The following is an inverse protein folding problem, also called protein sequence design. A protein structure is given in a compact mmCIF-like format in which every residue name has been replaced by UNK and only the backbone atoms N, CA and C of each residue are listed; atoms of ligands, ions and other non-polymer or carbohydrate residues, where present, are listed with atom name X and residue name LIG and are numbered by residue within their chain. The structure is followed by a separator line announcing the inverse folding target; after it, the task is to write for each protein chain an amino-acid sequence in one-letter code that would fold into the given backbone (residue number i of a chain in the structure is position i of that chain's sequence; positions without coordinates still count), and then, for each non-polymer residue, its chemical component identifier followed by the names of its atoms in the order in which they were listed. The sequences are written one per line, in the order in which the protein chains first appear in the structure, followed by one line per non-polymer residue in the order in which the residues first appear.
data_IF_391954576002
#
_entry.id   IF_391954576002
#
_cell.length_a   1.000
_cell.length_b   1.000
_cell.length_c   1.000
_cell.angle_alpha   90.00
_cell.angle_beta   90.00
_cell.angle_gamma   90.00
#
_symmetry.space_group_name_H-M   'P 1'
#
loop_
_entity.id
_entity.type
_entity.pdbx_description
1 polymer ?
#
# COMPACT_ATOMS: atom_id res chain seq x y z
N UNK A 1 -7.37 11.88 7.82
CA UNK A 1 -6.70 10.88 8.16
C UNK A 1 -4.95 11.12 7.59
N UNK A 2 -3.83 11.03 8.18
CA UNK A 2 -2.40 11.33 7.50
C UNK A 2 -1.68 10.24 7.80
N UNK A 3 -2.20 8.88 7.97
CA UNK A 3 -1.57 7.70 8.29
C UNK A 3 -2.34 6.79 8.19
N UNK A 4 -1.89 5.59 8.02
CA UNK A 4 -2.55 3.96 8.47
C UNK A 4 -2.00 3.42 8.85
N UNK A 5 -2.24 2.03 9.30
CA UNK A 5 -1.36 0.80 9.61
C UNK A 5 -0.98 -0.13 8.38
N UNK A 6 -0.41 -0.04 7.81
CA UNK A 6 0.04 -1.02 6.91
C UNK A 6 0.35 -2.51 7.06
N UNK A 7 -0.42 -3.24 6.95
CA UNK A 7 -0.07 -4.67 7.21
C UNK A 7 1.02 -5.86 6.51
N UNK A 8 1.70 -6.56 6.66
CA UNK A 8 2.68 -7.33 6.18
C UNK A 8 1.84 -8.32 4.57
N UNK A 9 0.34 -8.37 5.13
CA UNK A 9 -0.52 -9.39 4.31
C UNK A 9 -0.61 -8.52 3.15
N UNK A 10 -0.81 -7.13 3.29
CA UNK A 10 -0.65 -6.18 2.03
C UNK A 10 0.07 -6.01 1.18
N UNK A 11 1.27 -6.60 1.66
CA UNK A 11 2.72 -6.33 1.22
C UNK A 11 3.01 -7.49 0.49
N UNK A 12 2.47 -8.52 0.86
CA UNK A 12 2.59 -9.91 0.22
C UNK A 12 2.03 -9.90 -1.19
N UNK A 13 0.38 -9.45 -1.02
CA UNK A 13 -0.70 -9.35 -2.33
C UNK A 13 0.44 -8.68 -3.19
N UNK A 14 0.51 -7.27 -2.68
CA UNK A 14 1.29 -6.74 -3.56
C UNK A 14 2.95 -7.07 -4.49
N UNK A 15 3.50 -7.63 -3.95
CA UNK A 15 4.68 -8.17 -4.12
C UNK A 15 4.39 -9.39 -4.90
N UNK A 16 3.17 -10.36 -5.00
CA UNK A 16 3.12 -11.44 -5.86
C UNK A 16 2.26 -10.53 -7.42
N UNK A 17 2.63 -9.47 -7.49
CA UNK A 17 1.53 -8.72 -8.71
C UNK A 17 2.65 -7.84 -9.45
N UNK A 18 2.40 -8.08 -10.84
CA UNK A 18 3.31 -7.21 -11.29
C UNK A 18 3.30 -5.63 -11.23
N UNK A 19 4.50 -5.00 -11.24
CA UNK A 19 4.32 -3.58 -11.31
C UNK A 19 2.83 -2.51 -11.43
N UNK A 20 2.20 -3.12 -12.39
CA UNK A 20 1.17 -2.07 -13.45
C UNK A 20 0.36 -1.98 -12.17
N UNK A 21 -0.36 -3.55 -12.15
CA UNK A 21 -1.01 -4.17 -11.12
C UNK A 21 -1.16 -3.60 -9.74
N UNK A 22 0.13 -3.52 -8.90
CA UNK A 22 0.55 -3.21 -7.58
C UNK A 22 0.39 -1.77 -7.41
N UNK A 23 0.66 -1.09 -8.71
CA UNK A 23 0.49 0.25 -8.29
C UNK A 23 -1.08 0.76 -8.69
N UNK A 24 -1.79 0.08 -9.18
CA UNK A 24 -3.38 0.44 -9.35
C UNK A 24 -3.58 -0.04 -7.98
N UNK A 25 -3.33 -0.94 -7.27
CA UNK A 25 -4.06 -1.61 -5.87
C UNK A 25 -3.61 -0.90 -5.00
N UNK A 26 -1.94 -0.12 -5.06
CA UNK A 26 -1.75 0.42 -3.84
C UNK A 26 -2.44 1.77 -4.17
N UNK A 27 -2.85 2.41 -5.16
CA UNK A 27 -4.15 3.57 -5.71
C UNK A 27 -5.03 3.75 -4.76
N UNK A 28 -5.68 1.87 -5.00
CA UNK A 28 -7.20 1.80 -4.58
C UNK A 28 -7.22 1.56 -2.65
N UNK A 29 -5.86 1.46 -2.16
CA UNK A 29 -6.41 1.24 -0.55
C UNK A 29 -6.08 2.58 -0.11
N UNK A 30 -4.77 3.38 -0.64
CA UNK A 30 -4.81 4.54 -0.52
C UNK A 30 -6.25 5.70 -0.68
N UNK A 31 -6.36 5.91 -1.11
CA UNK A 31 -8.12 6.29 -1.90
C UNK A 31 -8.64 5.89 -1.07
N UNK A 32 -8.94 4.54 -0.53
CA UNK A 32 -9.63 3.98 0.25
C UNK A 32 -9.57 4.85 2.25
N UNK A 33 -8.30 4.86 2.10
CA UNK A 33 -7.17 5.41 3.79
C UNK A 33 -7.57 6.60 3.59
N UNK A 34 -6.88 7.39 2.81
CA UNK A 34 -6.97 9.07 2.63
C UNK A 34 -7.88 9.36 2.63
N UNK A 35 -8.86 9.56 1.50
CA UNK A 35 -9.69 10.05 0.79
C UNK A 35 -10.88 9.48 0.88
N UNK A 36 -10.91 8.43 1.43
CA UNK A 36 -12.19 7.84 2.63
C UNK A 36 -13.82 7.55 0.73
N UNK A 37 -12.86 7.53 -0.52
CA UNK A 37 -13.95 7.01 -1.67
C UNK A 37 -13.41 5.68 -1.74
N UNK A 38 -14.26 5.59 -2.96
CA UNK A 38 -13.99 4.02 -3.84
C UNK A 38 -13.10 4.53 -4.46
N UNK A 39 -12.21 3.61 -5.42
CA UNK A 39 -11.11 3.72 -6.32
C UNK A 39 -11.13 3.90 -7.13
N UNK A 40 -11.19 5.17 -8.15
CA UNK A 40 -11.70 4.92 -9.22
C UNK A 40 -10.58 4.15 -10.71
N UNK A 41 -9.48 3.38 -10.24
CA UNK A 41 -8.97 2.81 -11.23
C UNK A 41 -9.81 2.04 -11.65
N UNK A 42 -9.50 2.01 -13.04
CA UNK A 42 -10.26 0.48 -13.67
C UNK A 42 -8.85 -0.59 -13.61
N UNK A 43 -10.09 -1.55 -13.29
CA UNK A 43 -9.64 -3.06 -12.60
C UNK A 43 -9.70 -3.93 -13.83
N UNK A 44 -8.82 -4.96 -14.10
CA UNK A 44 -9.32 -6.37 -15.01
C UNK A 44 -10.08 -7.06 -13.56
N UNK A 45 -10.62 -8.11 -14.30
CA UNK A 45 -11.49 -9.30 -13.19
C UNK A 45 -10.23 -9.94 -11.97
N UNK A 46 -9.10 -9.76 -12.64
CA UNK A 46 -7.98 -9.97 -11.61
C UNK A 46 -7.78 -9.41 -10.76
N UNK A 47 -7.11 -8.09 -10.90
CA UNK A 47 -7.29 -6.95 -9.97
C UNK A 47 -8.53 -6.48 -9.06
N UNK A 48 -9.51 -7.01 -9.93
CA UNK A 48 -11.00 -6.35 -8.96
C UNK A 48 -10.90 -7.61 -7.58
N UNK A 49 -10.86 -9.43 -8.16
CA UNK A 49 -10.59 -9.91 -7.26
C UNK A 49 -10.03 -9.73 -6.13
N UNK A 50 -8.37 -9.09 -6.24
CA UNK A 50 -8.08 -9.15 -5.42
C UNK A 50 -8.33 -7.74 -4.25
N UNK A 51 -8.46 -6.93 -5.26
CA UNK A 51 -9.24 -5.38 -4.56
C UNK A 51 -10.51 -5.59 -3.70
N UNK A 52 -11.23 -6.69 -4.02
CA UNK A 52 -12.58 -6.69 -3.12
C UNK A 52 -12.50 -7.80 -1.96
N UNK A 53 -11.20 -8.20 -2.03
CA UNK A 53 -10.54 -8.72 -0.85
C UNK A 53 -9.72 -7.95 -0.28
N UNK A 54 -9.51 -7.36 -0.44
CA UNK A 54 -8.55 -6.36 -0.19
C UNK A 54 -9.64 -5.37 0.71
N UNK A 55 -10.63 -4.73 0.24
CA UNK A 55 -11.18 -3.68 0.69
C UNK A 55 -11.98 -4.22 1.86
N UNK A 56 -12.77 -5.74 2.00
CA UNK A 56 -13.12 -6.34 2.75
C UNK A 56 -12.19 -6.35 4.56
N UNK A 57 -10.52 -6.68 3.55
CA UNK A 57 -10.29 -6.15 5.36
C UNK A 57 -10.10 -4.95 5.70
N UNK A 58 -9.65 -4.06 4.83
CA UNK A 58 -9.58 -2.71 5.10
C UNK A 58 -10.68 -1.78 5.63
N UNK A 59 -11.47 -2.55 5.52
CA UNK A 59 -13.11 -2.15 6.15
C UNK A 59 -13.50 -2.46 7.29
N UNK A 60 -12.86 -4.09 7.92
CA UNK A 60 -12.55 -5.08 9.70
C UNK A 60 -11.65 -3.81 9.92
N UNK A 61 -10.47 -3.55 9.62
CA UNK A 61 -9.34 -2.98 9.91
C UNK A 61 -10.27 -1.77 10.63
N UNK A 62 -10.27 -1.01 10.28
CA UNK A 62 -11.20 0.51 10.65
C UNK A 62 -11.99 0.26 11.44
N UNK A 63 -13.60 -1.25 11.74
CA UNK A 63 -13.68 -1.43 12.53
C UNK A 63 -13.48 -1.88 14.03
N UNK A 64 -12.42 -2.60 13.83
CA UNK A 64 -11.75 -3.42 14.91
C UNK A 64 -10.75 -1.82 15.87
N UNK A 65 -9.91 -1.65 15.18
CA UNK A 65 -8.97 -0.30 15.67
C UNK A 65 -10.13 0.58 15.81
N UNK A 66 -11.01 1.31 15.53
CA UNK A 66 -12.02 2.08 16.61
C UNK A 66 -12.45 1.76 17.72
N UNK A 67 -12.07 -0.11 18.24
CA UNK A 67 -12.41 -0.25 19.56
C UNK A 67 -11.26 -0.95 20.20
N UNK A 68 -10.35 -0.47 19.84
CA UNK A 68 -8.95 -0.76 20.19
C UNK A 68 -8.45 -1.90 20.05
N UNK A 69 -9.05 -2.98 19.20
CA UNK A 69 -8.74 -4.10 19.16
C UNK A 69 -7.96 -4.40 17.60
N UNK A 70 -6.81 -5.39 17.75
CA UNK A 70 -6.15 -5.92 16.22
C UNK A 70 -6.74 -7.05 15.64
N UNK A 71 -7.18 -6.95 14.55
CA UNK A 71 -7.92 -8.08 13.44
C UNK A 71 -7.31 -9.42 13.38
N UNK A 72 -8.37 -10.14 13.93
CA UNK A 72 -7.35 -11.66 13.61
C UNK A 72 -7.57 -12.22 12.38
N UNK A 73 -8.08 -12.13 11.43
CA UNK A 73 -9.03 -12.91 10.06
C UNK A 73 -7.41 -12.24 9.39
N UNK A 74 -6.59 -13.60 8.87
CA UNK A 74 -6.00 -13.11 7.57
C UNK A 74 -4.27 -12.84 8.48
N UNK A 75 -4.00 -13.23 9.47
CA UNK A 75 -2.78 -12.96 10.60
C UNK A 75 -2.30 -11.58 10.02
N UNK A 76 -3.25 -10.54 10.14
CA UNK A 76 -2.83 -9.38 10.45
C UNK A 76 -2.16 -9.08 12.15
N UNK A 77 -2.08 -9.82 12.86
CA UNK A 77 -1.40 -9.40 13.61
C UNK A 77 -0.10 -9.57 13.64
N UNK A 78 0.99 -10.03 13.00
CA UNK A 78 2.15 -10.13 12.92
C UNK A 78 2.72 -8.69 12.77
N UNK A 79 2.93 -8.56 11.28
CA UNK A 79 4.05 -7.43 10.85
C UNK A 79 3.34 -6.11 10.65
N UNK A 80 3.22 -4.94 10.67
CA UNK A 80 2.85 -4.00 10.05
C UNK A 80 3.57 -2.35 10.60
N UNK A 81 3.71 -1.95 9.34
CA UNK A 81 4.64 -0.38 9.29
C UNK A 81 3.23 0.31 9.46
N UNK A 82 3.93 1.84 10.09
CA UNK A 82 2.96 3.09 9.36
C UNK A 82 2.96 3.13 8.09
N UNK A 83 2.01 4.27 7.43
CA UNK A 83 1.96 4.49 5.86
C UNK A 83 1.49 5.48 6.27
N UNK A 84 2.55 6.82 5.34
CA UNK A 84 2.24 8.20 5.88
C UNK A 84 1.79 8.25 4.60
N UNK A 85 0.81 9.11 4.83
CA UNK A 85 0.41 10.44 3.88
C UNK A 85 1.28 10.99 2.75
N UNK A 86 2.46 11.55 3.50
CA UNK A 86 3.56 11.94 2.17
C UNK A 86 4.25 10.58 1.04
N UNK A 87 3.91 9.22 1.30
CA UNK A 87 4.10 8.32 0.75
C UNK A 87 2.94 8.31 -0.83
N UNK A 88 1.81 8.43 -0.04
CA UNK A 88 0.57 8.54 -1.13
C UNK A 88 0.92 9.57 -2.09
N UNK A 89 1.52 10.83 -1.11
CA UNK A 89 1.79 12.32 -2.26
C UNK A 89 2.72 12.07 -3.44
N UNK A 90 3.88 11.41 -2.85
CA UNK A 90 4.85 11.15 -3.85
C UNK A 90 4.52 10.03 -5.25
N UNK A 91 3.70 9.10 -4.78
CA UNK A 91 2.87 8.24 -6.22
C UNK A 91 2.45 9.17 -6.70
N UNK A 92 1.47 10.10 -6.56
CA UNK A 92 0.73 11.09 -7.26
C UNK A 92 1.91 11.96 -8.23
N UNK A 93 2.64 11.29 -7.70
CA UNK A 93 3.92 12.19 -9.21
C UNK A 93 4.49 11.13 -10.15
N UNK A 94 3.96 10.20 -9.98
CA UNK A 94 4.27 9.02 -10.47
C UNK A 94 3.41 8.08 -11.17
N UNK A 95 4.00 7.61 -12.56
CA UNK A 95 3.15 7.11 -13.08
C UNK A 95 2.74 5.73 -12.35
N UNK A 96 1.66 4.89 -13.07
CA UNK A 96 0.81 3.66 -11.85
C UNK A 96 2.46 2.63 -12.43
N UNK A 97 3.13 2.44 -13.23
CA UNK A 97 3.87 1.32 -13.11
C UNK A 97 5.13 1.55 -11.95
N UNK A 98 5.49 2.97 -12.46
CA UNK A 98 6.22 3.47 -11.13
C UNK A 98 6.09 3.79 -9.89
N UNK A 99 4.58 3.77 -9.27
CA UNK A 99 4.12 3.36 -8.19
C UNK A 99 4.08 1.65 -7.78
N UNK A 100 3.73 0.99 -8.32
CA UNK A 100 4.11 -0.33 -8.01
C UNK A 100 5.38 -0.83 -7.84
N UNK A 101 5.94 -0.13 -8.11
CA UNK A 101 7.41 -0.10 -8.13
C UNK A 101 8.29 0.39 -6.66
N UNK A 102 7.69 1.39 -6.69
CA UNK A 102 7.85 2.64 -4.86
C UNK A 102 7.02 1.85 -3.98
N UNK A 103 6.24 1.74 -4.25
CA UNK A 103 5.69 0.63 -2.72
C UNK A 103 5.75 -0.54 -2.93
N UNK A 104 6.21 -1.70 -3.54
CA UNK A 104 7.19 -2.46 -3.70
C UNK A 104 8.49 -2.58 -2.76
N UNK A 105 9.45 -1.18 -3.07
CA UNK A 105 10.40 -0.81 -2.67
C UNK A 105 10.53 -0.82 -1.30
N UNK A 106 9.21 0.36 -0.77
CA UNK A 106 8.98 0.54 0.72
C UNK A 106 8.90 -0.98 1.65
N UNK A 107 7.64 -1.81 0.96
CA UNK A 107 7.57 -2.65 1.76
C UNK A 107 8.70 -3.76 1.75
N UNK A 108 9.62 -4.24 1.10
CA UNK A 108 10.71 -4.70 1.04
C UNK A 108 11.73 -4.18 2.22
N UNK A 109 11.57 -2.52 1.76
CA UNK A 109 12.49 -1.85 3.36
C UNK A 109 11.83 -2.09 4.96
N UNK A 110 10.81 -2.18 4.56
CA UNK A 110 10.09 -2.25 5.91
C UNK A 110 9.51 -3.46 6.83
N UNK A 111 9.54 -4.42 5.64
CA UNK A 111 9.72 -5.88 6.14
C UNK A 111 10.60 -6.60 6.33
N UNK A 112 11.75 -6.34 5.56
CA UNK A 112 12.66 -6.94 5.16
C UNK A 112 14.32 -6.53 4.97
N UNK A 113 13.96 -5.01 5.49
CA UNK A 113 15.28 -4.33 5.78
C UNK A 113 15.53 -4.38 4.52
N UNK A 114 15.45 -4.17 2.90
CA UNK A 114 16.42 -3.82 1.93
C UNK A 114 16.23 -2.81 1.08
N UNK A 115 17.81 -2.48 1.03
CA UNK A 115 17.16 -0.89 0.78
C UNK A 115 17.24 -0.73 -0.57
N UNK A 116 16.39 -0.24 -1.49
CA UNK A 116 15.76 -0.19 -2.93
C UNK A 116 16.96 0.70 -3.80
N UNK A 117 17.59 0.50 -5.06
CA UNK A 117 18.20 1.52 -5.74
C UNK A 117 17.42 1.22 -6.67
N UNK A 118 16.84 2.75 -7.01
CA UNK A 118 15.83 3.06 -8.24
C UNK A 118 17.00 3.49 -9.62
N UNK A 119 16.22 3.06 -10.53
CA UNK A 119 17.15 3.58 -11.87
C UNK A 119 16.50 4.75 -11.90
N UNK A 120 15.49 5.45 -11.16
CA UNK A 120 14.73 6.55 -11.99
C UNK A 120 15.34 7.41 -10.18
N UNK A 121 16.24 8.97 -10.89
CA UNK A 121 16.75 9.16 -9.86
C UNK A 121 15.40 10.50 -8.87
N UNK A 122 14.43 10.58 -9.68
CA UNK A 122 13.30 11.32 -8.62
C UNK A 122 12.42 10.28 -7.83
N UNK A 123 12.21 8.82 -8.16
CA UNK A 123 12.24 8.28 -7.63
C UNK A 123 12.56 7.88 -6.50
N UNK A 124 14.19 8.09 -6.46
CA UNK A 124 15.33 7.61 -5.31
C UNK A 124 14.99 9.05 -4.78
N UNK A 125 14.71 10.00 -5.02
CA UNK A 125 14.43 11.29 -3.83
C UNK A 125 13.43 11.04 -3.44
N UNK A 126 12.45 10.76 -4.25
CA UNK A 126 10.91 10.63 -3.16
C UNK A 126 10.81 9.60 -1.95
N UNK A 127 12.27 8.61 -2.29
CA UNK A 127 12.07 7.12 -0.92
C UNK A 127 12.75 8.03 -0.29
N UNK A 128 14.30 8.69 -0.76
CA UNK A 128 14.79 9.42 0.78
C UNK A 128 13.81 10.06 1.62
N UNK A 129 12.95 11.17 0.71
CA UNK A 129 12.02 11.88 1.57
C UNK A 129 10.80 11.09 2.60
N UNK A 130 10.47 9.93 2.24
CA UNK A 130 9.73 8.82 2.43
C UNK A 130 10.46 8.40 3.84
N UNK A 131 11.59 8.17 3.82
CA UNK A 131 12.24 6.82 4.75
C UNK A 131 12.18 7.40 6.20
N UNK A 132 11.97 6.79 6.92
CA UNK A 132 12.13 7.51 8.69
C UNK A 132 12.50 6.71 9.31
#
# INVERSE_FOLDING_TARGET
MEQFTFYEWYADILQSMDDISAGKLANCICAYEFEDREPMEQLSDKEDFYWSNIAGVLKEVKETESIGKIPKKYNLQSKHFTFYETYYKAMKLMNTRKQGIFVKAICAYMFGNEEPMFEDGAMQGYYILCKR
#
